data_IF_218262149042
#
_entry.id   IF_218262149042
#
_cell.length_a   1.000
_cell.length_b   1.000
_cell.length_c   1.000
_cell.angle_alpha   90.00
_cell.angle_beta   90.00
_cell.angle_gamma   90.00
#
_symmetry.space_group_name_H-M   'P 1'
#
loop_
_entity.id
_entity.type
_entity.pdbx_description
1 polymer ?
#
# COMPACT_ATOMS: atom_id res chain seq x y z
N UNK A 1 -49.03 -55.90 -34.02
CA UNK A 1 -47.84 -55.81 -33.30
C UNK A 1 -47.54 -54.21 -33.20
N UNK A 2 -47.75 -53.39 -31.84
CA UNK A 2 -46.95 -51.76 -31.98
C UNK A 2 -45.26 -52.30 -31.42
N UNK A 3 -44.89 -52.11 -31.71
CA UNK A 3 -43.39 -51.96 -31.29
C UNK A 3 -43.81 -51.15 -30.18
N UNK A 4 -43.04 -51.66 -29.41
CA UNK A 4 -43.31 -50.24 -28.05
C UNK A 4 -42.10 -49.05 -28.14
N UNK A 5 -43.01 -48.27 -27.90
CA UNK A 5 -42.40 -46.81 -28.17
C UNK A 5 -41.75 -46.97 -27.06
N UNK A 6 -40.35 -47.33 -26.91
CA UNK A 6 -39.32 -46.87 -25.76
C UNK A 6 -39.65 -45.25 -26.04
N UNK A 7 -40.38 -45.19 -24.88
CA UNK A 7 -39.91 -43.83 -23.99
C UNK A 7 -38.47 -43.55 -23.86
N UNK A 8 -37.53 -42.85 -24.54
CA UNK A 8 -36.26 -42.24 -24.00
C UNK A 8 -36.31 -41.97 -22.94
N UNK A 9 -35.63 -42.20 -22.13
CA UNK A 9 -35.63 -41.71 -20.89
C UNK A 9 -34.16 -40.76 -21.07
N UNK A 10 -34.70 -39.47 -21.42
CA UNK A 10 -33.98 -38.34 -21.51
C UNK A 10 -33.46 -38.13 -19.56
N UNK A 11 -32.29 -38.57 -20.17
CA UNK A 11 -31.43 -38.40 -18.77
C UNK A 11 -31.19 -36.90 -18.42
N UNK A 12 -31.58 -36.26 -17.86
CA UNK A 12 -31.79 -34.96 -17.44
C UNK A 12 -30.73 -35.31 -16.91
N UNK A 13 -29.34 -35.20 -16.85
CA UNK A 13 -28.14 -35.01 -16.30
C UNK A 13 -28.46 -33.42 -15.44
N UNK A 14 -28.25 -33.28 -14.44
CA UNK A 14 -28.42 -32.30 -13.90
C UNK A 14 -26.53 -31.43 -14.22
N UNK A 15 -27.32 -30.65 -14.72
CA UNK A 15 -26.22 -29.44 -15.04
C UNK A 15 -25.73 -29.24 -13.70
N UNK A 16 -24.72 -29.72 -13.64
CA UNK A 16 -23.83 -28.95 -12.82
C UNK A 16 -23.54 -27.95 -12.77
N UNK A 17 -24.81 -27.11 -12.38
CA UNK A 17 -23.96 -25.38 -12.20
C UNK A 17 -22.99 -25.52 -11.74
N UNK A 18 -21.59 -25.02 -12.42
CA UNK A 18 -20.71 -24.70 -11.66
C UNK A 18 -21.42 -23.71 -11.52
N UNK A 19 -21.44 -23.94 -9.69
CA UNK A 19 -21.60 -22.29 -9.03
C UNK A 19 -20.12 -21.39 -9.14
N UNK A 20 -20.27 -19.97 -10.06
CA UNK A 20 -19.42 -19.26 -10.23
C UNK A 20 -18.85 -19.04 -8.98
N UNK A 21 -17.55 -19.44 -8.67
CA UNK A 21 -16.96 -19.33 -7.85
C UNK A 21 -16.91 -17.64 -8.00
N UNK A 22 -17.53 -17.42 -7.18
CA UNK A 22 -17.70 -15.48 -6.93
C UNK A 22 -16.47 -15.41 -6.05
N UNK A 23 -15.30 -14.74 -6.37
CA UNK A 23 -14.33 -14.62 -5.79
C UNK A 23 -14.77 -14.15 -4.80
N UNK A 24 -14.18 -14.40 -3.45
CA UNK A 24 -13.71 -14.25 -2.04
C UNK A 24 -14.12 -12.57 -1.90
N UNK A 25 -15.16 -11.79 -2.07
CA UNK A 25 -15.41 -10.72 -1.85
C UNK A 25 -13.54 -10.11 -0.77
N UNK A 26 -13.09 -9.08 -1.83
CA UNK A 26 -11.72 -8.72 -1.32
C UNK A 26 -11.53 -8.31 0.29
N UNK A 27 -12.38 -8.86 0.96
CA UNK A 27 -12.28 -9.33 2.33
C UNK A 27 -12.01 -9.79 2.87
N UNK A 28 -11.31 -11.41 1.94
CA UNK A 28 -10.43 -11.85 2.45
C UNK A 28 -9.04 -11.55 3.13
N UNK A 29 -8.83 -11.26 4.78
CA UNK A 29 -8.14 -10.84 5.25
C UNK A 29 -6.90 -11.07 5.27
N UNK A 30 -6.95 -12.99 4.95
CA UNK A 30 -5.94 -13.58 4.90
C UNK A 30 -5.34 -13.99 3.84
N UNK A 31 -6.07 -13.20 2.36
CA UNK A 31 -5.55 -13.20 0.93
C UNK A 31 -4.97 -11.93 1.10
N UNK A 32 -5.99 -10.87 1.92
CA UNK A 32 -4.96 -9.20 1.93
C UNK A 32 -3.53 -9.80 2.58
N UNK A 33 -3.08 -10.39 3.92
CA UNK A 33 -2.24 -10.65 5.05
C UNK A 33 -1.23 -11.13 4.11
N UNK A 34 -1.52 -12.45 2.94
CA UNK A 34 -0.83 -12.94 2.44
C UNK A 34 -0.18 -12.20 1.15
N UNK A 35 -0.86 -11.26 0.64
CA UNK A 35 -0.28 -10.26 -0.55
C UNK A 35 0.81 -9.39 0.31
N UNK A 36 0.49 -8.71 1.56
CA UNK A 36 1.27 -8.13 2.41
C UNK A 36 2.70 -9.01 2.74
N UNK A 37 2.54 -10.06 3.06
CA UNK A 37 3.80 -10.76 3.63
C UNK A 37 4.60 -10.87 2.42
N UNK A 38 4.07 -10.97 0.69
CA UNK A 38 4.60 -11.03 -0.26
C UNK A 38 5.36 -9.88 -0.64
N UNK A 39 4.91 -8.73 -0.48
CA UNK A 39 5.30 -7.56 -0.66
C UNK A 39 6.38 -6.89 0.01
N UNK A 40 6.66 -8.07 1.59
CA UNK A 40 7.11 -7.31 2.78
C UNK A 40 8.44 -8.20 2.18
N UNK A 41 8.58 -9.11 1.83
CA UNK A 41 9.46 -10.28 1.47
C UNK A 41 10.25 -10.03 0.17
N UNK A 42 9.32 -8.95 -0.77
CA UNK A 42 10.19 -9.02 -2.07
C UNK A 42 10.98 -7.74 -1.63
N UNK A 43 10.34 -6.50 -0.87
CA UNK A 43 11.26 -5.32 0.14
C UNK A 43 12.22 -5.79 0.42
N UNK A 44 12.50 -6.69 0.91
CA UNK A 44 13.75 -7.10 1.82
C UNK A 44 14.12 -6.46 2.80
N UNK A 45 13.14 -5.95 3.50
CA UNK A 45 13.36 -4.72 4.13
C UNK A 45 13.56 -5.51 5.43
N UNK A 46 14.30 -5.08 6.64
CA UNK A 46 14.13 -5.80 7.79
C UNK A 46 12.70 -5.65 8.78
N UNK A 47 12.55 -6.24 9.69
CA UNK A 47 10.81 -6.76 10.17
C UNK A 47 11.35 -6.88 12.14
N UNK A 48 12.37 -6.67 11.96
CA UNK A 48 12.85 -6.64 13.65
C UNK A 48 12.89 -5.17 14.11
N UNK A 49 12.61 -4.07 13.56
CA UNK A 49 13.03 -2.86 13.96
C UNK A 49 14.42 -2.24 13.65
N UNK A 50 15.47 -2.99 13.19
CA UNK A 50 16.87 -2.57 12.85
C UNK A 50 16.18 -1.35 11.83
N UNK A 51 18.19 -0.44 11.33
CA UNK A 51 17.53 0.73 10.42
C UNK A 51 17.27 0.10 9.02
N UNK A 52 16.31 0.44 8.37
CA UNK A 52 16.75 -0.20 7.14
C UNK A 52 17.14 1.08 6.08
N UNK A 53 17.75 -0.19 5.02
CA UNK A 53 18.40 0.53 3.96
C UNK A 53 18.16 0.21 2.61
N UNK A 54 18.41 1.22 1.84
CA UNK A 54 17.55 0.39 0.39
C UNK A 54 18.87 -0.49 -0.40
N UNK A 55 17.79 -1.50 -0.57
CA UNK A 55 18.11 -2.89 -1.24
C UNK A 55 17.61 -3.13 -2.38
N UNK A 56 16.58 -2.87 -2.81
CA UNK A 56 15.80 -2.76 -4.23
C UNK A 56 16.11 -1.44 -5.24
N UNK A 57 16.32 -1.90 -6.53
CA UNK A 57 16.54 -1.00 -7.57
C UNK A 57 15.70 0.53 -7.16
N UNK A 58 14.34 0.14 -7.06
CA UNK A 58 13.28 0.94 -6.96
C UNK A 58 13.43 2.34 -4.98
N UNK A 59 14.14 0.99 -4.55
CA UNK A 59 14.24 1.65 -3.13
C UNK A 59 15.34 2.53 -3.20
N UNK A 60 16.32 2.29 -4.04
CA UNK A 60 17.97 2.98 -3.95
C UNK A 60 17.41 4.50 -4.70
N UNK A 61 16.72 3.91 -5.74
CA UNK A 61 16.68 5.28 -6.64
C UNK A 61 15.36 6.30 -6.24
N UNK A 62 14.22 5.35 -5.36
CA UNK A 62 13.65 6.70 -4.43
C UNK A 62 14.47 7.25 -3.18
N UNK A 63 15.30 6.16 -2.57
CA UNK A 63 16.69 7.73 -1.63
C UNK A 63 17.21 8.34 -2.38
N UNK A 64 17.74 8.07 -3.96
CA UNK A 64 18.12 9.06 -4.14
C UNK A 64 17.97 10.29 -4.80
N UNK A 65 16.65 9.86 -5.25
CA UNK A 65 15.81 11.32 -5.56
C UNK A 65 15.58 11.65 -4.48
N UNK A 66 15.35 11.28 -2.91
CA UNK A 66 15.24 12.14 -1.63
C UNK A 66 15.87 12.80 -1.22
N UNK A 67 17.57 12.12 -1.38
CA UNK A 67 18.63 12.62 -0.77
C UNK A 67 18.68 14.06 -1.56
N UNK A 68 19.17 14.06 -2.81
CA UNK A 68 19.24 14.99 -3.63
C UNK A 68 18.17 16.01 -2.79
N UNK A 69 17.00 15.89 -3.19
CA UNK A 69 16.07 17.23 -2.77
C UNK A 69 16.69 17.56 -1.36
N UNK A 70 16.69 16.96 0.04
CA UNK A 70 17.09 17.49 1.01
C UNK A 70 18.17 18.24 0.99
N UNK A 71 19.40 17.42 0.18
CA UNK A 71 20.85 18.43 -0.18
C UNK A 71 20.56 19.60 -0.99
N UNK A 72 19.72 19.65 -2.09
CA UNK A 72 19.37 21.23 -2.46
C UNK A 72 18.43 21.85 -1.84
N UNK A 73 18.35 21.95 -0.34
CA UNK A 73 17.54 22.67 0.57
C UNK A 73 18.50 22.90 1.77
N UNK A 74 19.50 22.34 1.08
CA UNK A 74 20.69 23.28 2.33
C UNK A 74 20.94 21.91 3.46
N UNK A 75 20.14 20.96 3.78
CA UNK A 75 20.08 20.26 4.82
C UNK A 75 21.20 18.81 4.45
N UNK A 76 21.51 18.50 5.41
CA UNK A 76 22.70 17.39 5.59
C UNK A 76 22.20 15.74 6.03
N UNK A 77 22.49 14.94 4.74
CA UNK A 77 21.24 13.72 4.45
C UNK A 77 22.04 13.18 5.76
N UNK A 78 21.13 11.86 6.55
CA UNK A 78 21.86 10.85 7.03
C UNK A 78 21.18 9.32 6.97
N UNK A 79 21.78 8.40 7.79
CA UNK A 79 21.40 7.12 7.65
C UNK A 79 19.91 7.27 8.52
N UNK A 80 18.94 8.25 8.94
CA UNK A 80 17.95 8.17 9.74
C UNK A 80 17.17 8.58 8.85
N UNK A 81 16.99 9.56 7.42
CA UNK A 81 16.49 9.84 6.33
C UNK A 81 16.21 8.44 5.71
N UNK A 82 17.17 8.19 5.13
CA UNK A 82 17.03 7.04 4.38
C UNK A 82 15.78 5.58 5.20
N UNK A 83 16.32 5.28 6.57
CA UNK A 83 15.81 4.57 6.81
C UNK A 83 13.91 5.07 7.47
N UNK A 84 13.68 6.26 7.71
CA UNK A 84 12.24 6.52 7.80
C UNK A 84 11.47 7.03 6.84
N UNK A 85 12.64 7.01 5.62
CA UNK A 85 11.80 7.33 4.67
C UNK A 85 11.30 5.74 3.75
N UNK A 86 12.32 5.10 3.84
CA UNK A 86 11.65 3.68 3.59
C UNK A 86 10.12 2.80 3.91
N UNK A 87 10.93 3.37 5.56
CA UNK A 87 9.17 2.74 6.57
C UNK A 87 7.80 3.61 6.09
N UNK A 88 8.20 4.84 5.28
CA UNK A 88 6.69 5.50 5.52
C UNK A 88 6.46 5.22 4.19
N UNK A 89 7.51 4.89 3.14
CA UNK A 89 6.64 4.40 1.87
C UNK A 89 5.93 2.62 1.99
N UNK A 90 6.91 2.31 2.84
CA UNK A 90 6.30 0.70 2.64
C UNK A 90 5.35 0.52 3.23
N UNK A 91 5.00 1.35 4.32
CA UNK A 91 3.75 1.39 5.16
C UNK A 91 2.63 2.17 5.01
N UNK A 92 2.71 2.59 3.33
CA UNK A 92 1.57 3.22 2.63
C UNK A 92 1.59 2.07 1.90
N UNK A 93 2.24 1.66 1.18
CA UNK A 93 1.99 0.24 0.53
C UNK A 93 1.60 -1.04 1.07
N UNK A 94 1.84 -1.52 2.69
CA UNK A 94 1.36 -2.16 3.12
C UNK A 94 -0.76 -1.81 3.33
N UNK A 95 -0.71 -0.40 4.01
CA UNK A 95 -2.08 -0.28 3.98
C UNK A 95 -3.44 -0.04 2.61
N UNK A 96 -2.57 -0.04 1.62
CA UNK A 96 -2.98 -0.11 0.21
C UNK A 96 -3.38 -1.22 0.42
N UNK A 97 -2.69 -2.45 0.40
CA UNK A 97 -2.66 -4.33 0.44
C UNK A 97 -4.02 -4.02 1.24
N UNK A 98 -3.33 -3.70 2.56
CA UNK A 98 -4.99 -4.29 3.69
C UNK A 98 -6.26 -3.68 3.36
N UNK A 99 -6.21 -2.74 2.60
CA UNK A 99 -7.53 -2.08 2.04
C UNK A 99 -8.08 -2.23 0.71
N UNK A 100 -7.38 -3.00 0.03
CA UNK A 100 -8.00 -4.12 -1.18
C UNK A 100 -7.40 -3.46 -2.47
N UNK A 101 -6.59 -2.49 -2.04
CA UNK A 101 -5.85 -1.30 -3.00
C UNK A 101 -6.69 -0.46 -3.12
N UNK A 102 -7.55 0.12 -2.52
CA UNK A 102 -8.56 1.55 -2.79
C UNK A 102 -8.23 2.48 -1.83
N UNK A 103 -7.76 3.54 -2.10
CA UNK A 103 -7.37 4.90 -0.93
C UNK A 103 -7.90 5.72 -1.42
N UNK A 104 -8.38 6.19 -0.27
CA UNK A 104 -8.90 7.50 -1.03
C UNK A 104 -8.90 8.70 0.21
N UNK A 105 -9.30 9.96 0.09
CA UNK A 105 -8.86 10.85 1.39
C UNK A 105 -9.65 10.25 2.57
N UNK A 106 -10.19 9.57 3.03
CA UNK A 106 -10.90 8.87 4.05
C UNK A 106 -10.04 8.14 5.15
N UNK A 107 -9.14 7.34 4.07
CA UNK A 107 -7.80 6.37 3.90
C UNK A 107 -6.85 6.32 4.12
N UNK A 108 -6.17 7.96 3.68
CA UNK A 108 -5.42 8.18 3.66
C UNK A 108 -5.38 9.25 5.17
N UNK A 109 -6.46 9.89 6.06
CA UNK A 109 -6.36 10.86 6.86
C UNK A 109 -6.47 9.37 7.96
N UNK A 110 -7.08 8.63 7.93
CA UNK A 110 -6.82 7.39 9.02
C UNK A 110 -5.58 6.70 9.36
N UNK A 111 -5.41 6.27 7.72
CA UNK A 111 -3.54 5.72 7.94
C UNK A 111 -2.49 7.41 8.45
N UNK A 112 -2.71 7.81 8.34
CA UNK A 112 -1.45 9.47 8.82
C UNK A 112 -1.88 9.56 10.68
N UNK A 113 -3.38 9.65 10.71
CA UNK A 113 -3.89 9.62 12.23
C UNK A 113 -3.32 8.13 13.14
N UNK A 114 -3.71 7.33 12.10
CA UNK A 114 -2.94 5.92 12.99
C UNK A 114 -1.44 5.63 12.87
N UNK A 115 -0.93 6.70 11.96
CA UNK A 115 0.61 5.68 12.49
C UNK A 115 1.31 6.58 12.76
N UNK A 116 2.13 5.05 13.68
CA UNK A 116 3.31 5.25 14.76
C UNK A 116 4.41 6.53 14.12
N UNK A 117 4.85 5.97 12.90
CA UNK A 117 5.65 6.85 12.23
C UNK A 117 5.56 8.22 11.87
N UNK A 118 4.28 9.07 11.51
CA UNK A 118 3.42 10.01 12.05
C UNK A 118 3.81 10.91 12.97
N UNK A 119 2.88 9.75 14.26
CA UNK A 119 3.23 10.11 15.23
C UNK A 119 4.83 10.37 15.55
N UNK A 120 5.23 9.61 15.57
CA UNK A 120 7.04 9.78 16.09
C UNK A 120 7.42 11.18 15.35
N UNK A 121 7.24 11.35 14.11
CA UNK A 121 8.10 12.38 13.77
C UNK A 121 7.19 13.61 14.08
N UNK A 122 6.43 14.00 14.55
CA UNK A 122 5.76 15.12 14.79
C UNK A 122 5.31 15.46 15.89
N UNK A 123 6.22 14.23 16.84
CA UNK A 123 6.29 14.36 18.22
C UNK A 123 7.61 15.57 18.67
N UNK A 124 6.79 16.76 19.40
CA UNK A 124 7.41 17.73 19.88
C UNK A 124 7.58 18.85 18.79
N UNK A 125 6.67 18.55 17.69
CA UNK A 125 7.00 19.99 16.42
C UNK A 125 5.47 20.99 17.50
N UNK A 126 5.64 22.03 16.83
CA UNK A 126 4.45 23.01 17.67
C UNK A 126 3.33 23.08 17.18
N UNK A 127 2.52 23.44 17.77
CA UNK A 127 0.72 23.72 16.94
C UNK A 127 1.11 24.25 15.96
N UNK A 128 1.72 25.24 15.64
CA UNK A 128 1.56 25.97 14.69
C UNK A 128 1.86 25.41 13.46
N UNK A 129 2.96 24.69 13.93
CA UNK A 129 4.09 24.02 12.50
C UNK A 129 3.20 22.82 12.20
N UNK A 130 2.71 21.77 12.90
CA UNK A 130 2.04 20.70 13.15
C UNK A 130 1.47 19.79 11.30
N UNK A 131 0.86 20.95 10.64
CA UNK A 131 -0.12 21.25 9.31
C UNK A 131 1.19 20.91 8.95
N UNK A 132 2.01 22.11 8.53
CA UNK A 132 2.95 22.00 7.80
C UNK A 132 3.85 20.50 7.87
N UNK A 133 3.71 20.28 8.43
CA UNK A 133 4.89 18.96 9.19
C UNK A 133 4.23 18.18 8.59
N UNK A 134 3.30 17.87 9.05
CA UNK A 134 1.94 16.32 8.20
C UNK A 134 2.35 15.99 6.93
N UNK A 135 1.97 17.73 6.43
CA UNK A 135 2.20 18.01 4.65
C UNK A 135 3.17 17.41 4.31
N UNK A 136 4.79 17.83 4.68
CA UNK A 136 5.87 17.16 4.29
C UNK A 136 6.32 15.81 4.31
N UNK A 137 5.71 15.25 5.53
CA UNK A 137 6.11 13.84 5.61
C UNK A 137 5.01 12.95 4.97
N UNK A 138 3.70 13.56 4.87
CA UNK A 138 2.78 12.88 3.61
C UNK A 138 3.40 12.86 2.34
N UNK A 139 3.73 13.92 1.93
CA UNK A 139 4.73 14.53 0.44
C UNK A 139 5.79 13.14 0.57
N UNK A 140 6.71 12.81 1.04
CA UNK A 140 7.29 11.90 1.53
C UNK A 140 7.40 10.92 1.06
N UNK A 141 5.83 10.13 1.87
CA UNK A 141 4.94 9.29 1.44
C UNK A 141 4.66 8.80 0.43
N UNK A 142 4.10 9.54 -0.32
CA UNK A 142 3.64 9.18 -1.45
C UNK A 142 4.45 9.43 -2.36
N UNK A 143 5.61 10.29 -2.58
CA UNK A 143 6.71 10.24 -3.34
C UNK A 143 6.98 8.75 -3.68
N UNK A 144 7.03 8.03 -2.32
CA UNK A 144 7.83 6.68 -2.09
C UNK A 144 6.67 5.73 -3.05
N UNK A 145 5.90 5.82 -2.63
CA UNK A 145 4.57 4.89 -3.21
C UNK A 145 4.35 4.78 -4.36
N UNK A 146 5.47 5.75 -5.24
CA UNK A 146 5.51 5.94 -6.87
C UNK A 146 6.26 4.60 -7.14
N UNK A 147 7.60 4.39 -6.10
CA UNK A 147 8.76 3.78 -6.79
C UNK A 147 8.57 1.92 -6.15
N UNK A 148 7.83 2.06 -5.08
CA UNK A 148 7.57 0.69 -4.07
C UNK A 148 6.21 0.09 -4.61
N UNK A 149 5.13 0.40 -4.47
CA UNK A 149 3.74 0.22 -5.23
C UNK A 149 3.40 0.87 -6.17
N UNK A 150 3.55 1.15 -7.39
CA UNK A 150 3.85 1.79 -8.13
C UNK A 150 1.93 1.92 -8.93
N UNK A 151 1.47 1.18 -9.15
CA UNK A 151 -0.04 0.61 -9.42
C UNK A 151 -1.07 1.37 -8.37
N UNK A 152 -0.53 1.62 -7.02
CA UNK A 152 -1.75 2.14 -6.09
C UNK A 152 -1.17 3.93 -5.77
N UNK A 153 0.02 4.28 -6.20
CA UNK A 153 0.75 5.63 -6.38
C UNK A 153 -0.40 6.71 -6.50
N UNK A 154 -1.25 6.18 -7.94
CA UNK A 154 -2.32 7.40 -8.06
C UNK A 154 -3.27 7.83 -6.86
N UNK A 155 -3.74 6.76 -6.76
CA UNK A 155 -4.41 6.91 -5.75
C UNK A 155 -4.03 8.02 -4.28
N UNK A 156 -3.47 7.22 -3.45
CA UNK A 156 -2.11 8.27 -2.84
C UNK A 156 -2.02 9.73 -3.57
N UNK A 157 -1.57 10.18 -4.75
CA UNK A 157 -1.58 11.15 -5.20
C UNK A 157 -2.88 11.83 -5.00
N UNK A 158 -4.06 11.67 -5.75
CA UNK A 158 -4.87 12.35 -5.65
C UNK A 158 -5.41 12.39 -4.46
N UNK A 159 -5.52 11.65 -3.52
CA UNK A 159 -5.95 11.70 -2.05
C UNK A 159 -5.19 12.97 -1.47
N UNK A 160 -3.89 13.12 -1.66
CA UNK A 160 -2.92 13.69 -1.62
C UNK A 160 -3.32 15.56 -1.86
N UNK A 161 -3.48 15.47 -3.22
CA UNK A 161 -4.00 16.68 -3.73
C UNK A 161 -5.48 17.42 -2.87
N UNK A 162 -6.14 16.49 -2.33
CA UNK A 162 -7.92 16.56 -1.87
C UNK A 162 -7.36 17.16 -0.86
N UNK A 163 -6.56 16.82 0.08
CA UNK A 163 -6.18 16.78 1.68
C UNK A 163 -5.73 18.19 1.76
N UNK A 164 -4.39 18.22 0.90
CA UNK A 164 -3.31 19.57 1.11
C UNK A 164 -3.61 20.37 -0.31
N UNK A 165 -4.08 20.19 -1.04
CA UNK A 165 -4.06 21.09 -2.34
C UNK A 165 -4.93 22.13 -2.52
#
# INVERSE_FOLDING_TARGET
>A
SGAPVKAGTASTSPVAVASPSVPPAPTDSADALAERDRFMADQQLPTDGSDLVAVTDAQKEFIAEQRAYVESQGAEWTSQHESVYLALAADACETSILNGHEIDATRFSLHVQSSPLFRALLEGVSADAVAAGEENVASVMVFGTGFLCPEDAPQWEAAFRELYG
#
